data_IF_617906526975
#
_entry.id   IF_617906526975
#
_cell.length_a   1.000
_cell.length_b   1.000
_cell.length_c   1.000
_cell.angle_alpha   90.00
_cell.angle_beta   90.00
_cell.angle_gamma   90.00
#
_symmetry.space_group_name_H-M   'P 1'
#
loop_
_entity.id
_entity.type
_entity.pdbx_description
1 polymer ?
#
# COMPACT_ATOMS: atom_id res chain seq x y z
N UNK A 1 -21.78 10.67 -1.33
CA UNK A 1 -21.84 12.24 -1.03
C UNK A 1 -21.56 13.26 -2.01
N UNK A 2 -20.01 12.88 -2.01
CA UNK A 2 -19.35 13.98 -3.31
C UNK A 2 -19.05 13.58 -4.36
N UNK A 3 -19.00 11.96 -4.81
CA UNK A 3 -19.09 11.41 -5.51
C UNK A 3 -20.60 11.59 -6.22
N UNK A 4 -21.46 11.97 -5.20
CA UNK A 4 -23.42 12.10 -5.82
C UNK A 4 -23.68 13.03 -6.19
N UNK A 5 -22.37 14.49 -5.88
CA UNK A 5 -22.83 15.62 -5.89
C UNK A 5 -23.44 16.33 -5.05
N UNK A 6 -23.17 16.06 -4.15
CA UNK A 6 -23.28 16.30 -2.63
C UNK A 6 -22.93 17.03 -1.84
N UNK A 7 -22.43 18.97 -1.87
CA UNK A 7 -21.61 19.23 -1.25
C UNK A 7 -22.38 19.16 0.29
N UNK A 8 -21.78 19.32 1.15
CA UNK A 8 -21.82 19.53 2.78
C UNK A 8 -20.46 19.92 2.99
N UNK A 9 -20.44 21.14 4.14
CA UNK A 9 -20.02 21.50 5.12
C UNK A 9 -19.54 20.63 5.98
N UNK A 10 -17.66 20.10 6.07
CA UNK A 10 -17.46 20.22 7.13
C UNK A 10 -17.71 19.87 8.70
N UNK A 11 -18.39 21.02 9.03
CA UNK A 11 -19.02 21.05 10.33
C UNK A 11 -20.23 20.57 10.27
N UNK A 12 -21.00 20.27 9.25
CA UNK A 12 -22.05 19.93 9.19
C UNK A 12 -22.26 18.51 9.67
N UNK A 13 -20.98 17.53 8.96
CA UNK A 13 -20.83 16.50 9.52
C UNK A 13 -20.58 16.04 10.61
N UNK A 14 -19.63 17.09 11.14
CA UNK A 14 -18.96 17.03 12.73
C UNK A 14 -20.35 17.10 13.64
N UNK A 15 -21.01 18.12 13.75
CA UNK A 15 -22.65 18.13 14.14
C UNK A 15 -23.11 17.14 14.22
N UNK A 16 -23.49 15.89 12.67
CA UNK A 16 -24.64 15.12 12.80
C UNK A 16 -23.60 13.87 13.31
N UNK A 17 -22.37 13.46 13.25
CA UNK A 17 -21.84 12.50 13.88
C UNK A 17 -21.48 12.87 15.35
N UNK A 18 -21.32 13.69 16.06
CA UNK A 18 -21.61 14.20 17.42
C UNK A 18 -23.45 13.76 18.40
N UNK A 19 -24.09 14.46 16.94
CA UNK A 19 -26.05 14.06 17.24
C UNK A 19 -26.10 12.12 17.48
N UNK A 20 -25.07 11.91 16.85
CA UNK A 20 -25.49 9.76 16.47
C UNK A 20 -24.41 9.43 17.13
N UNK A 21 -23.66 9.93 17.94
CA UNK A 21 -22.44 9.47 18.88
C UNK A 21 -21.18 8.56 17.95
N UNK A 22 -21.44 9.16 16.69
CA UNK A 22 -20.44 8.39 15.52
C UNK A 22 -19.10 9.25 15.86
N UNK A 23 -17.72 8.37 15.51
CA UNK A 23 -16.53 9.02 15.51
C UNK A 23 -15.97 8.53 14.60
N UNK A 24 -15.02 9.33 13.70
CA UNK A 24 -14.24 8.42 12.74
C UNK A 24 -12.88 8.00 13.82
N UNK A 25 -12.16 7.00 12.98
CA UNK A 25 -10.91 6.46 13.41
C UNK A 25 -9.68 7.37 13.11
N UNK A 26 -9.09 7.24 14.40
CA UNK A 26 -7.73 8.40 14.21
C UNK A 26 -6.38 8.24 14.09
N UNK A 27 -5.65 8.32 13.88
CA UNK A 27 -4.24 7.76 13.68
C UNK A 27 -3.83 8.75 14.88
N UNK A 28 -3.01 8.08 16.09
CA UNK A 28 -2.19 8.75 17.31
C UNK A 28 -1.08 9.32 16.50
N UNK A 29 -0.15 10.51 17.08
CA UNK A 29 0.66 10.78 17.25
C UNK A 29 2.26 9.87 16.52
N UNK A 30 3.00 10.67 15.73
CA UNK A 30 3.85 9.11 15.04
C UNK A 30 4.79 8.85 15.87
N UNK A 31 5.54 7.84 15.68
CA UNK A 31 6.86 7.88 16.35
C UNK A 31 8.17 7.64 15.54
N UNK A 32 8.73 8.06 15.53
CA UNK A 32 10.58 8.12 14.65
C UNK A 32 10.89 6.41 14.47
N UNK A 33 11.13 6.09 13.71
CA UNK A 33 11.55 4.77 12.90
C UNK A 33 13.20 5.16 12.52
N UNK A 34 13.43 3.53 13.19
CA UNK A 34 15.46 3.51 12.54
C UNK A 34 15.92 3.94 11.77
N UNK A 35 17.41 4.23 11.62
CA UNK A 35 18.16 4.69 11.10
C UNK A 35 18.78 3.42 10.49
N UNK A 36 18.94 2.80 8.82
CA UNK A 36 19.77 1.90 8.21
C UNK A 36 21.22 2.50 7.92
N UNK A 37 21.87 1.02 7.68
CA UNK A 37 23.46 1.30 7.54
C UNK A 37 23.78 0.86 6.04
N UNK A 38 24.71 1.48 5.61
CA UNK A 38 24.51 2.00 4.09
C UNK A 38 25.97 1.02 3.38
N UNK A 39 25.90 -0.43 3.33
CA UNK A 39 27.02 -0.55 2.82
C UNK A 39 26.94 -1.84 1.79
N UNK A 40 25.43 -1.39 1.03
CA UNK A 40 25.38 -2.74 -0.02
C UNK A 40 24.68 -2.21 -1.63
N UNK A 41 25.42 -2.23 -2.84
CA UNK A 41 25.42 -2.04 -3.93
C UNK A 41 24.11 -1.93 -3.99
N UNK A 42 23.18 -0.82 -4.64
CA UNK A 42 22.01 -0.39 -5.13
C UNK A 42 21.75 0.23 -6.31
N UNK A 43 20.32 -0.16 -6.79
CA UNK A 43 20.14 0.36 -7.90
C UNK A 43 19.78 1.76 -7.43
N UNK A 44 19.91 2.95 -8.89
CA UNK A 44 19.51 4.32 -8.65
C UNK A 44 18.13 4.31 -8.37
N UNK A 45 17.49 5.66 -7.41
CA UNK A 45 16.98 6.21 -7.44
C UNK A 45 16.15 6.66 -8.87
N UNK A 46 15.42 6.06 -9.13
CA UNK A 46 14.95 6.35 -10.56
C UNK A 46 13.36 7.40 -10.37
N UNK A 47 12.98 7.43 -8.87
CA UNK A 47 11.63 7.84 -8.87
C UNK A 47 11.95 9.96 -8.59
N UNK A 48 13.27 10.12 -8.11
CA UNK A 48 13.32 11.67 -7.60
C UNK A 48 12.22 12.24 -7.49
N UNK A 49 11.38 11.63 -6.58
CA UNK A 49 10.42 12.25 -5.55
C UNK A 49 9.37 12.77 -6.09
N UNK A 50 8.99 11.97 -7.50
CA UNK A 50 7.84 12.20 -8.47
C UNK A 50 6.60 10.99 -7.92
N UNK A 51 6.30 11.04 -7.10
CA UNK A 51 4.99 9.78 -6.65
C UNK A 51 3.91 10.18 -7.73
N UNK A 52 4.12 10.41 -9.16
CA UNK A 52 3.15 11.00 -10.15
C UNK A 52 3.15 9.36 -11.02
N UNK A 53 2.35 9.08 -11.34
CA UNK A 53 1.87 7.62 -12.08
C UNK A 53 0.52 8.39 -12.86
N UNK A 54 0.36 8.12 -14.34
CA UNK A 54 -0.36 8.56 -15.54
C UNK A 54 -1.16 7.28 -15.75
N UNK A 55 -0.96 5.83 -15.11
CA UNK A 55 -1.27 4.90 -15.85
C UNK A 55 -1.50 3.68 -14.65
N UNK A 56 -2.28 3.05 -14.15
CA UNK A 56 -2.05 1.45 -13.81
C UNK A 56 -0.95 0.83 -14.66
N UNK A 57 -0.07 -0.03 -13.20
CA UNK A 57 0.99 -0.39 -12.92
C UNK A 57 2.28 -0.04 -13.62
N UNK A 58 2.03 1.46 -13.64
CA UNK A 58 3.19 2.20 -13.95
C UNK A 58 4.42 2.47 -12.44
N UNK A 59 3.86 2.79 -11.65
CA UNK A 59 4.70 2.90 -10.33
C UNK A 59 3.76 1.97 -9.16
N UNK A 60 4.76 1.07 -8.44
CA UNK A 60 4.19 0.69 -7.58
C UNK A 60 5.32 0.72 -6.39
N UNK A 61 4.61 1.13 -4.72
CA UNK A 61 5.67 0.96 -3.72
C UNK A 61 5.62 -0.19 -2.98
N UNK A 62 6.13 -0.57 -2.35
CA UNK A 62 6.26 -1.21 -1.31
C UNK A 62 6.78 -0.90 -0.16
N UNK A 63 5.98 -1.18 1.58
CA UNK A 63 6.89 -1.15 2.54
C UNK A 63 5.81 -2.26 3.57
N UNK A 64 6.69 -2.93 4.47
CA UNK A 64 5.58 -3.65 5.52
C UNK A 64 5.99 -3.01 6.90
N UNK A 65 5.15 -3.55 7.78
CA UNK A 65 4.40 -2.95 9.10
C UNK A 65 4.55 -4.36 10.09
N UNK A 66 5.47 -4.33 11.31
CA UNK A 66 5.02 -5.30 12.57
C UNK A 66 3.97 -4.99 13.48
N UNK A 67 3.43 -6.28 13.53
CA UNK A 67 2.23 -5.94 14.60
C UNK A 67 2.45 -7.18 15.71
N UNK A 68 2.34 -6.79 17.07
CA UNK A 68 2.41 -6.96 18.03
C UNK A 68 1.54 -8.51 18.52
N UNK A 69 1.62 -9.25 18.69
CA UNK A 69 0.38 -10.69 18.52
C UNK A 69 0.97 -11.56 20.19
N UNK A 70 -0.07 -11.84 20.74
CA UNK A 70 0.23 -13.67 21.96
C UNK A 70 1.11 -14.55 21.68
N UNK A 71 1.54 -14.73 19.98
CA UNK A 71 1.92 -15.58 19.75
C UNK A 71 3.58 -15.24 19.49
N UNK A 72 3.77 -13.95 19.24
CA UNK A 72 4.81 -13.08 18.98
C UNK A 72 4.51 -12.20 17.95
N UNK A 73 6.21 -11.73 17.00
CA UNK A 73 6.00 -11.00 16.21
C UNK A 73 5.09 -11.20 14.91
N UNK A 74 4.54 -10.62 14.25
CA UNK A 74 3.93 -10.77 12.88
C UNK A 74 4.12 -9.49 11.86
N UNK A 75 4.19 -9.61 10.76
CA UNK A 75 4.75 -8.94 9.85
C UNK A 75 4.09 -9.08 8.47
N UNK A 76 3.48 -7.36 8.14
CA UNK A 76 2.29 -7.68 7.24
C UNK A 76 3.41 -6.76 5.80
N UNK A 77 3.66 -7.25 4.63
CA UNK A 77 4.25 -6.38 3.33
C UNK A 77 2.75 -6.13 2.83
N UNK A 78 3.24 -4.71 2.30
CA UNK A 78 1.85 -4.65 1.35
C UNK A 78 2.62 -3.74 0.09
N UNK A 79 2.13 -3.72 -0.66
CA UNK A 79 2.13 -3.09 -2.84
C UNK A 79 1.33 -2.69 -2.97
N UNK A 80 1.48 -1.25 -3.11
CA UNK A 80 0.48 -0.31 -3.85
C UNK A 80 0.91 0.30 -5.12
N UNK A 81 0.10 0.46 -5.97
CA UNK A 81 -0.21 1.11 -7.20
C UNK A 81 -0.51 2.51 -7.03
N UNK A 82 0.25 3.21 -7.15
CA UNK A 82 0.61 4.56 -7.10
C UNK A 82 -0.84 5.49 -7.68
N UNK A 83 -0.79 5.07 -9.17
CA UNK A 83 -2.19 5.08 -9.89
C UNK A 83 -3.57 5.41 -9.20
N UNK A 84 -3.73 4.73 -9.21
CA UNK A 84 -5.31 3.57 -8.36
C UNK A 84 -4.85 3.87 -6.99
N UNK A 85 -4.13 3.84 -6.25
CA UNK A 85 -4.03 3.65 -4.75
C UNK A 85 -4.46 2.70 -4.36
N UNK A 86 -4.67 1.18 -5.43
CA UNK A 86 -4.94 0.21 -4.74
C UNK A 86 -3.82 -0.64 -4.21
N UNK A 87 -4.36 -1.72 -3.16
CA UNK A 87 -3.30 -2.41 -2.59
C UNK A 87 -3.21 -3.76 -3.64
N UNK A 88 -1.71 -3.99 -4.46
CA UNK A 88 -2.07 -4.91 -5.47
C UNK A 88 -1.21 -6.34 -5.13
N UNK A 89 -0.94 -5.87 -4.01
CA UNK A 89 -0.16 -7.44 -3.23
C UNK A 89 0.33 -7.06 -1.95
N UNK A 90 0.34 -7.96 -0.94
CA UNK A 90 0.18 -8.15 0.39
C UNK A 90 0.79 -9.85 0.56
N UNK A 91 1.13 -9.34 1.92
CA UNK A 91 1.59 -10.92 2.87
C UNK A 91 2.01 -10.75 4.17
N UNK A 92 1.03 -11.63 4.65
CA UNK A 92 1.01 -11.61 6.15
C UNK A 92 2.34 -12.97 6.67
N UNK A 93 2.99 -12.72 7.70
CA UNK A 93 4.25 -13.45 7.93
C UNK A 93 4.96 -13.71 9.35
N UNK A 94 5.25 -14.84 10.34
CA UNK A 94 5.68 -14.58 11.27
C UNK A 94 7.16 -14.48 10.78
N UNK A 95 7.29 -14.39 10.03
CA UNK A 95 9.16 -13.89 9.69
C UNK A 95 9.37 -12.80 8.97
N UNK A 96 10.24 -12.13 9.47
CA UNK A 96 10.63 -11.01 8.63
C UNK A 96 11.99 -11.15 7.50
N UNK A 97 11.35 -11.78 6.08
CA UNK A 97 12.85 -12.42 5.80
C UNK A 97 12.14 -12.13 4.20
N UNK A 98 13.03 -12.52 2.70
CA UNK A 98 13.08 -12.13 1.98
C UNK A 98 11.84 -12.89 1.23
N UNK A 99 11.52 -13.80 2.14
CA UNK A 99 10.02 -14.64 1.12
C UNK A 99 9.34 -14.15 1.12
N UNK A 100 8.78 -13.23 2.39
CA UNK A 100 7.88 -13.07 2.52
C UNK A 100 7.52 -11.10 1.62
N UNK A 101 8.17 -10.40 1.53
CA UNK A 101 8.11 -9.26 0.49
C UNK A 101 8.33 -10.17 -0.98
N UNK A 102 8.74 -11.03 -1.34
CA UNK A 102 9.22 -11.81 -2.48
C UNK A 102 6.87 -12.26 -2.70
N UNK A 103 6.84 -13.21 -1.62
CA UNK A 103 5.63 -13.73 -2.05
C UNK A 103 4.42 -12.76 -2.10
N UNK A 104 4.30 -11.27 -1.51
CA UNK A 104 3.53 -10.20 -1.63
C UNK A 104 4.20 -9.82 -2.96
N UNK A 105 4.97 -9.84 -3.69
CA UNK A 105 5.69 -8.86 -5.11
C UNK A 105 4.89 -10.28 -6.06
N UNK A 106 4.57 -11.38 -5.84
CA UNK A 106 4.39 -12.98 -7.00
C UNK A 106 3.01 -12.42 -6.97
N UNK A 107 2.26 -12.17 -5.83
CA UNK A 107 0.79 -12.16 -6.02
C UNK A 107 0.10 -10.75 -6.40
N UNK A 108 1.37 -9.52 -6.43
CA UNK A 108 0.80 -8.46 -7.34
C UNK A 108 1.41 -8.50 -8.53
N UNK A 109 2.16 -9.50 -9.33
CA UNK A 109 2.98 -9.73 -10.59
C UNK A 109 1.47 -10.93 -11.33
N UNK A 110 0.96 -11.43 -10.36
CA UNK A 110 -0.18 -12.70 -11.00
C UNK A 110 -1.15 -12.22 -10.73
N UNK A 111 -1.94 -11.04 -9.87
CA UNK A 111 -3.59 -10.39 -9.84
C UNK A 111 -2.96 -9.34 -10.91
N UNK A 112 -1.85 -9.01 -11.67
CA UNK A 112 -1.94 -7.95 -12.51
C UNK A 112 -1.77 -8.23 -13.95
N UNK A 113 -1.55 -9.64 -13.96
CA UNK A 113 -1.38 -10.52 -15.09
C UNK A 113 0.36 -10.28 -15.63
N UNK A 114 1.36 -10.29 -15.03
CA UNK A 114 2.16 -9.88 -15.43
C UNK A 114 2.81 -8.71 -16.02
N UNK A 115 2.72 -7.67 -15.79
CA UNK A 115 2.87 -6.11 -16.04
C UNK A 115 4.06 -5.76 -16.17
N UNK A 116 4.14 -4.73 -17.63
CA UNK A 116 5.81 -4.95 -17.81
C UNK A 116 6.21 -3.46 -17.67
N UNK A 117 7.22 -2.84 -17.72
CA UNK A 117 8.06 -1.61 -17.48
C UNK A 117 7.41 -1.04 -16.03
N UNK A 118 7.10 -1.63 -15.16
CA UNK A 118 6.69 -1.76 -13.80
C UNK A 118 7.95 -0.89 -12.88
N UNK A 119 8.03 0.25 -13.00
CA UNK A 119 8.87 0.64 -11.79
C UNK A 119 8.16 0.22 -10.29
N UNK A 120 9.06 -0.42 -9.74
CA UNK A 120 9.00 -0.91 -8.22
C UNK A 120 9.79 -0.56 -7.07
N UNK A 121 9.34 0.64 -6.48
CA UNK A 121 9.70 1.36 -5.38
C UNK A 121 9.91 0.65 -3.98
N UNK A 122 10.91 0.40 -3.00
CA UNK A 122 11.15 0.40 -1.78
C UNK A 122 11.94 1.14 -1.04
N UNK A 123 11.59 1.01 0.21
CA UNK A 123 12.52 1.74 1.67
C UNK A 123 14.19 0.64 1.60
N UNK A 124 14.62 0.80 2.00
CA UNK A 124 16.43 0.63 1.75
C UNK A 124 16.60 -0.89 3.05
N UNK A 125 15.28 -1.66 3.15
CA UNK A 125 15.21 -2.81 3.66
C UNK A 125 16.25 -3.63 3.27
N UNK A 126 16.89 -4.51 3.94
CA UNK A 126 17.42 -5.85 4.27
C UNK A 126 16.73 -6.54 3.01
N UNK A 127 15.45 -6.80 3.27
CA UNK A 127 15.02 -8.04 3.18
C UNK A 127 14.78 -7.13 0.66
N UNK A 128 14.64 -6.13 0.71
CA UNK A 128 14.04 -5.22 -0.44
C UNK A 128 15.45 -5.59 -1.51
N UNK A 129 16.81 -5.58 -0.57
CA UNK A 129 18.03 -5.31 -1.29
C UNK A 129 18.94 -6.43 -1.86
N UNK A 130 18.14 -7.58 -1.13
CA UNK A 130 17.97 -8.82 -1.75
C UNK A 130 18.43 -9.28 -3.14
N UNK A 131 19.38 -10.52 -3.09
CA UNK A 131 19.98 -10.61 -4.52
C UNK A 131 18.53 -11.21 -5.55
N UNK A 132 18.05 -11.93 -4.76
CA UNK A 132 16.96 -12.99 -4.98
C UNK A 132 15.84 -12.08 -5.33
N UNK A 133 15.39 -11.09 -4.36
CA UNK A 133 14.28 -9.95 -4.63
C UNK A 133 14.73 -9.30 -6.55
N UNK A 134 15.80 -9.00 -6.29
CA UNK A 134 16.40 -7.84 -7.80
C UNK A 134 16.47 -8.60 -8.91
N UNK A 135 16.68 -10.16 -8.64
CA UNK A 135 16.86 -10.92 -9.74
C UNK A 135 15.36 -11.80 -10.38
N UNK A 136 14.33 -11.33 -9.30
CA UNK A 136 12.89 -11.89 -9.61
C UNK A 136 12.33 -10.81 -10.28
N UNK A 137 12.71 -9.71 -9.92
CA UNK A 137 12.08 -8.45 -10.55
C UNK A 137 12.47 -8.23 -12.66
N UNK A 138 13.59 -8.64 -12.71
CA UNK A 138 14.33 -8.55 -13.60
C UNK A 138 13.82 -9.31 -14.83
N UNK A 139 13.76 -10.73 -13.74
CA UNK A 139 12.82 -11.99 -14.90
C UNK A 139 11.55 -11.74 -14.92
N UNK A 140 10.73 -10.79 -14.17
CA UNK A 140 9.41 -10.69 -14.53
C UNK A 140 9.17 -9.07 -15.41
N UNK A 141 10.09 -8.68 -15.54
CA UNK A 141 10.45 -7.22 -16.77
C UNK A 141 10.16 -6.28 -15.16
N UNK A 142 10.16 -6.41 -14.24
CA UNK A 142 9.99 -4.98 -13.34
C UNK A 142 11.35 -4.82 -12.98
N UNK A 143 11.31 -3.06 -13.05
CA UNK A 143 12.65 -1.98 -12.82
C UNK A 143 12.44 -1.57 -11.50
N UNK A 144 13.45 -1.90 -10.82
CA UNK A 144 13.76 -2.20 -9.49
C UNK A 144 13.89 -0.61 -9.02
N UNK A 145 13.92 0.55 -8.60
CA UNK A 145 14.12 1.18 -7.64
C UNK A 145 14.35 1.40 -6.34
N UNK A 146 15.25 2.27 -5.57
CA UNK A 146 15.50 2.09 -4.35
C UNK A 146 15.44 3.78 -3.75
N UNK A 147 15.15 3.88 -2.52
CA UNK A 147 15.22 5.50 -1.99
C UNK A 147 16.42 5.19 -1.86
N UNK A 148 17.20 6.91 -1.96
CA UNK A 148 18.42 7.04 -1.14
C UNK A 148 18.39 7.21 0.48
N UNK A 149 19.82 7.17 0.79
CA UNK A 149 20.04 7.07 2.64
C UNK A 149 19.68 8.62 3.14
N UNK A 150 18.64 8.66 3.51
CA UNK A 150 18.06 9.42 4.83
C UNK A 150 17.19 10.68 4.38
N UNK A 151 16.33 10.52 3.69
CA UNK A 151 15.07 11.27 3.62
C UNK A 151 13.99 10.24 3.39
N UNK A 152 12.93 10.84 4.63
CA UNK A 152 11.62 10.35 4.92
C UNK A 152 10.48 10.39 4.25
N UNK A 153 10.74 11.11 3.14
CA UNK A 153 9.58 11.00 1.86
C UNK A 153 9.66 10.33 0.94
N UNK A 154 10.78 8.92 0.70
CA UNK A 154 10.67 8.73 -0.57
C UNK A 154 9.73 7.21 -0.60
N UNK A 155 8.74 7.14 0.45
CA UNK A 155 7.53 5.90 0.96
C UNK A 155 6.97 6.22 1.26
N UNK A 156 6.30 7.62 1.48
CA UNK A 156 5.18 8.24 2.45
C UNK A 156 3.80 7.81 1.70
N UNK A 157 3.45 7.38 0.84
CA UNK A 157 2.32 6.15 0.86
C UNK A 157 2.55 5.42 1.02
N UNK A 158 3.48 4.23 1.38
CA UNK A 158 3.47 3.03 1.63
C UNK A 158 2.98 3.18 3.32
N UNK A 159 4.19 4.29 3.74
CA UNK A 159 3.73 4.47 5.57
C UNK A 159 2.44 5.09 5.69
N UNK A 160 1.27 5.64 4.48
CA UNK A 160 0.13 6.29 4.65
C UNK A 160 -0.87 5.26 4.76
N UNK A 161 -0.22 4.14 3.92
CA UNK A 161 -1.36 2.84 4.32
C UNK A 161 -0.83 2.04 5.02
N UNK A 162 0.24 1.99 6.11
CA UNK A 162 1.14 0.46 6.91
C UNK A 162 -0.05 1.80 7.84
N UNK A 163 0.29 2.36 8.55
CA UNK A 163 -0.56 3.09 9.55
C UNK A 163 -1.83 3.04 9.74
N UNK A 164 -2.56 2.96 8.45
CA UNK A 164 -4.21 3.43 8.22
C UNK A 164 -4.30 1.94 8.58
N UNK A 165 -4.02 0.83 8.35
CA UNK A 165 -3.75 -0.42 8.59
C UNK A 165 -3.65 -0.42 9.78
N UNK A 166 -2.80 -0.42 10.38
CA UNK A 166 -2.43 -0.33 12.13
C UNK A 166 -3.74 0.06 12.65
N UNK A 167 -4.34 1.74 12.45
CA UNK A 167 -5.12 2.48 13.23
C UNK A 167 -6.58 1.63 12.86
N UNK A 168 -7.01 1.51 11.75
CA UNK A 168 -8.53 0.36 11.60
C UNK A 168 -8.37 -0.46 11.88
N UNK A 169 -7.30 -1.55 11.74
CA UNK A 169 -7.46 -3.01 12.18
C UNK A 169 -6.73 -3.16 13.38
N UNK A 170 -5.70 -3.17 13.57
CA UNK A 170 -4.74 -3.32 14.49
C UNK A 170 -4.89 -3.24 15.73
N UNK A 171 -5.51 -1.36 15.73
CA UNK A 171 -5.44 -0.91 16.66
C UNK A 171 -7.32 -0.82 17.37
N UNK A 172 -7.99 -0.82 16.75
CA UNK A 172 -9.22 -0.32 16.66
C UNK A 172 -10.42 -1.67 15.99
N UNK A 173 -9.87 -2.98 15.58
CA UNK A 173 -10.60 -4.00 15.05
C UNK A 173 -10.96 -4.55 16.42
N UNK A 174 -9.85 -5.07 17.33
CA UNK A 174 -9.78 -6.00 17.78
C UNK A 174 -8.45 -5.59 19.66
N UNK A 175 -8.75 -5.79 20.46
CA UNK A 175 -7.63 -5.71 21.71
C UNK A 175 -6.42 -6.39 21.76
N UNK A 176 -6.77 -7.67 21.04
CA UNK A 176 -5.86 -8.40 21.30
C UNK A 176 -5.35 -9.31 19.72
N UNK A 177 -4.48 -9.57 19.02
CA UNK A 177 -4.13 -10.62 18.61
C UNK A 177 -3.28 -11.80 18.60
N UNK A 178 -3.87 -12.82 18.34
CA UNK A 178 -3.56 -14.11 18.62
C UNK A 178 -2.75 -14.59 17.73
N UNK A 179 -2.43 -14.77 16.79
CA UNK A 179 -0.95 -15.08 15.40
C UNK A 179 -1.53 -14.74 14.37
N UNK A 180 -0.34 -15.37 13.42
CA UNK A 180 -0.83 -15.02 11.86
C UNK A 180 -1.41 -15.02 11.26
N UNK A 181 -2.64 -16.61 11.65
CA UNK A 181 -3.80 -16.37 10.89
C UNK A 181 -4.85 -15.38 10.86
N UNK A 182 -5.01 -15.07 12.19
CA UNK A 182 -6.01 -14.00 13.16
C UNK A 182 -5.20 -13.08 12.40
N UNK A 183 -4.29 -12.17 12.23
CA UNK A 183 -3.76 -11.09 10.99
C UNK A 183 -4.51 -11.71 9.97
N UNK A 184 -3.84 -12.46 8.96
CA UNK A 184 -3.88 -12.46 7.76
C UNK A 184 -5.33 -12.74 7.32
N UNK A 185 -6.39 -12.79 8.51
CA UNK A 185 -7.70 -13.09 7.87
C UNK A 185 -8.10 -11.55 8.08
N UNK A 186 -7.60 -10.63 8.95
CA UNK A 186 -8.12 -9.66 9.22
C UNK A 186 -7.70 -8.57 7.95
N UNK A 187 -6.48 -8.59 7.35
CA UNK A 187 -5.46 -8.32 6.46
C UNK A 187 -6.50 -8.57 5.23
N UNK A 188 -7.23 -9.83 4.61
CA UNK A 188 -7.38 -9.68 4.00
C UNK A 188 -8.98 -9.30 3.69
N UNK A 189 -9.96 -9.14 4.78
CA UNK A 189 -11.00 -8.37 4.88
C UNK A 189 -10.64 -7.03 4.87
N UNK A 190 -9.95 -6.50 5.51
CA UNK A 190 -9.25 -5.18 4.55
C UNK A 190 -9.04 -4.44 3.31
N UNK A 191 -7.83 -5.25 3.30
CA UNK A 191 -7.47 -5.13 1.75
C UNK A 191 -8.75 -5.46 1.02
N UNK A 192 -9.79 -5.99 1.36
CA UNK A 192 -10.91 -5.73 0.01
C UNK A 192 -11.60 -4.58 0.00
N UNK A 193 -11.88 -4.68 1.26
CA UNK A 193 -12.96 -3.19 1.77
C UNK A 193 -11.64 -1.79 1.23
N UNK A 194 -10.38 -1.87 1.29
CA UNK A 194 -9.73 -0.88 0.73
C UNK A 194 -9.96 -0.27 -0.51
N UNK A 195 -9.57 -1.59 -1.46
CA UNK A 195 -9.78 -2.00 -2.78
C UNK A 195 -11.37 -1.21 -3.10
N UNK A 196 -11.98 -2.01 -2.82
CA UNK A 196 -13.30 -2.11 -3.21
C UNK A 196 -14.29 -0.76 -3.29
N UNK A 197 -14.38 -0.51 -1.45
CA UNK A 197 -15.11 0.35 -0.74
C UNK A 197 -14.70 1.52 -0.36
N UNK A 198 -13.39 1.73 0.07
CA UNK A 198 -13.13 3.36 0.74
C UNK A 198 -12.76 4.00 -0.04
N UNK A 199 -13.08 5.31 -0.15
CA UNK A 199 -13.68 6.35 -0.72
C UNK A 199 -11.75 6.80 -0.43
N UNK A 200 -11.22 7.41 -1.82
CA UNK A 200 -9.72 8.18 -1.33
C UNK A 200 -10.15 9.89 -1.82
N UNK A 201 -10.13 10.73 -1.39
CA UNK A 201 -9.95 12.03 -1.77
C UNK A 201 -8.88 12.34 -3.12
N UNK A 202 -7.63 11.64 -2.78
CA UNK A 202 -6.87 12.30 -4.46
C UNK A 202 -7.22 11.59 -5.49
N UNK A 203 -8.01 10.78 -5.47
CA UNK A 203 -8.51 10.24 -7.01
C UNK A 203 -10.26 10.12 -7.25
N UNK A 204 -10.25 11.83 -6.16
CA UNK A 204 -11.80 12.25 -6.67
C UNK A 204 -12.99 11.29 -5.98
N UNK A 205 -12.67 10.94 -4.58
CA UNK A 205 -13.58 10.63 -3.65
C UNK A 205 -14.47 9.16 -4.22
N UNK A 206 -13.76 8.35 -5.07
CA UNK A 206 -13.93 7.05 -5.38
C UNK A 206 -13.10 5.63 -4.90
N UNK A 207 -13.46 4.28 -4.91
CA UNK A 207 -12.77 3.51 -5.01
C UNK A 207 -11.75 3.43 -5.38
N UNK A 208 -10.16 2.72 -5.20
CA UNK A 208 -9.84 2.51 -6.14
C UNK A 208 -9.80 1.62 -7.10
N UNK A 209 -10.68 0.17 -6.82
CA UNK A 209 -11.47 -0.39 -7.71
C UNK A 209 -12.37 0.51 -9.11
N UNK A 210 -13.13 1.38 -8.68
CA UNK A 210 -14.06 2.29 -9.46
C UNK A 210 -13.25 2.95 -9.96
N UNK A 211 -11.92 3.62 -9.69
CA UNK A 211 -10.85 4.78 -10.56
C UNK A 211 -10.15 3.86 -11.83
N UNK A 212 -9.45 3.23 -10.85
CA UNK A 212 -8.75 2.27 -12.17
C UNK A 212 -10.08 1.07 -13.12
N UNK A 213 -11.14 1.28 -12.41
CA UNK A 213 -12.11 0.50 -13.91
C UNK A 213 -12.11 1.92 -14.82
N UNK A 214 -12.31 2.91 -14.42
CA UNK A 214 -12.73 4.48 -15.08
C UNK A 214 -11.82 4.00 -16.27
N UNK A 215 -10.44 4.32 -15.71
CA UNK A 215 -9.15 3.97 -16.64
C UNK A 215 -9.58 3.45 -17.51
N UNK A 216 -9.63 2.39 -17.51
CA UNK A 216 -9.75 1.05 -18.69
C UNK A 216 -11.02 1.48 -19.30
N UNK A 217 -12.13 1.60 -18.45
CA UNK A 217 -13.21 1.68 -19.83
C UNK A 217 -12.50 2.83 -20.45
N UNK A 218 -12.50 4.21 -20.02
CA UNK A 218 -12.05 5.26 -20.91
C UNK A 218 -10.74 4.98 -22.18
N UNK A 219 -10.20 3.85 -21.83
CA UNK A 219 -9.06 3.62 -22.72
C UNK A 219 -9.60 2.76 -23.89
N UNK A 220 -10.90 1.97 -23.75
CA UNK A 220 -11.78 1.04 -24.52
C UNK A 220 -12.35 2.04 -25.55
N UNK A 221 -12.96 2.95 -24.72
CA UNK A 221 -14.09 3.86 -25.44
C UNK A 221 -12.90 4.88 -26.43
N UNK A 222 -12.14 5.03 -26.23
CA UNK A 222 -11.00 5.69 -26.74
C UNK A 222 -10.34 5.37 -28.42
N UNK A 223 -10.46 3.95 -28.28
CA UNK A 223 -9.98 2.85 -29.61
C UNK A 223 -8.44 2.55 -29.37
N UNK A 224 -8.01 3.00 -28.13
CA UNK A 224 -6.58 2.43 -28.27
C UNK A 224 -6.83 0.93 -26.97
N UNK A 225 -7.16 -0.03 -27.94
CA UNK A 225 -6.93 -1.40 -27.43
C UNK A 225 -5.49 -1.67 -26.66
N UNK A 226 -5.62 -2.34 -25.38
CA UNK A 226 -4.29 -2.76 -24.61
C UNK A 226 -3.40 -3.76 -25.03
#
# INVERSE_FOLDING_TARGET
>A
MKADGIHVARCTVERLMKQYGMQGIWRGKGKITTNSRDDQKCSDDLINRNFNAHRPNQLWVADFTYIKTTSGWVYTAFIIDVFARSIVGWKVSNRMNTDMVMAALNQAIADRNNPKDVIHHSDRGVQYLSIRYTDKMKDSSIIASVGTTGDSYDNALAETVNGLYKSEVIDYLKENWTGVNDVELATLEWVDWFNKTRLHSTIGYVSPFEFEKRYYDNLTLSGIAA
#
